data_IF_357821889406
#
_entry.id   IF_357821889406
#
_cell.length_a   1.000
_cell.length_b   1.000
_cell.length_c   1.000
_cell.angle_alpha   90.00
_cell.angle_beta   90.00
_cell.angle_gamma   90.00
#
_symmetry.space_group_name_H-M   'P 1'
#
loop_
_entity.id
_entity.type
_entity.pdbx_description
1 polymer ?
#
# COMPACT_ATOMS: atom_id res chain seq x y z
N UNK A 1 -6.62 4.34 42.78
CA UNK A 1 -5.85 5.69 41.57
C UNK A 1 -5.67 4.86 40.73
N UNK A 2 -6.27 4.28 39.36
CA UNK A 2 -6.32 3.80 38.18
C UNK A 2 -4.98 4.93 37.19
N UNK A 3 -4.11 4.51 36.94
CA UNK A 3 -3.13 5.05 35.00
C UNK A 3 -3.90 5.05 33.98
N UNK A 4 -4.55 6.26 33.15
CA UNK A 4 -4.91 5.60 31.81
C UNK A 4 -3.86 5.26 30.88
N UNK A 5 -4.51 4.38 29.97
CA UNK A 5 -3.41 3.85 28.88
C UNK A 5 -3.26 4.61 28.01
N UNK A 6 -1.96 4.75 27.54
CA UNK A 6 -1.65 5.62 26.13
C UNK A 6 -1.75 4.84 25.02
N UNK A 7 -2.51 4.97 24.39
CA UNK A 7 -2.84 4.82 22.61
C UNK A 7 -2.06 5.04 21.86
N UNK A 8 -0.88 4.44 21.25
CA UNK A 8 0.02 4.60 20.34
C UNK A 8 -1.20 4.13 18.68
N UNK A 9 -1.12 5.01 17.78
CA UNK A 9 -1.91 4.60 16.48
C UNK A 9 -0.26 4.47 15.38
N UNK A 10 -0.85 3.31 14.62
CA UNK A 10 0.36 2.84 14.01
C UNK A 10 0.52 3.66 12.53
N UNK A 11 1.61 4.08 11.98
CA UNK A 11 1.06 4.75 10.61
C UNK A 11 1.34 3.82 9.49
N UNK A 12 0.32 3.60 9.06
CA UNK A 12 0.17 3.23 7.59
C UNK A 12 0.79 4.67 6.48
N UNK A 13 2.02 4.15 6.20
CA UNK A 13 2.49 5.25 5.14
C UNK A 13 2.20 4.29 3.79
N UNK A 14 1.78 5.10 2.56
CA UNK A 14 1.21 4.39 1.71
C UNK A 14 2.44 5.47 0.75
N UNK A 15 3.10 5.35 0.16
CA UNK A 15 4.38 6.11 -0.63
C UNK A 15 3.38 6.38 -1.98
N UNK A 16 3.15 7.79 -2.15
CA UNK A 16 2.79 7.99 -3.32
C UNK A 16 3.69 8.45 -4.32
N UNK A 17 4.25 8.10 -5.58
CA UNK A 17 5.17 8.50 -6.54
C UNK A 17 4.21 9.72 -7.32
N UNK A 18 5.09 10.59 -7.35
CA UNK A 18 4.50 11.26 -8.65
C UNK A 18 5.58 11.05 -9.82
N UNK A 19 4.91 10.46 -10.77
CA UNK A 19 5.54 10.21 -12.35
C UNK A 19 6.43 8.83 -12.55
N UNK A 20 5.86 8.13 -13.36
CA UNK A 20 6.25 7.18 -14.25
C UNK A 20 5.01 6.73 -15.24
N UNK A 21 4.52 7.51 -15.89
CA UNK A 21 4.21 6.94 -17.04
C UNK A 21 4.78 6.26 -18.35
N UNK A 22 5.29 5.28 -18.62
CA UNK A 22 5.82 4.81 -19.59
C UNK A 22 6.20 4.77 -21.13
N UNK A 23 4.98 6.34 -21.35
CA UNK A 23 4.40 6.85 -22.28
C UNK A 23 5.30 8.24 -22.94
N UNK A 24 6.03 8.59 -22.39
CA UNK A 24 6.57 10.00 -22.48
C UNK A 24 8.09 10.20 -23.09
N UNK A 25 9.01 8.88 -23.24
CA UNK A 25 10.38 8.81 -23.66
C UNK A 25 10.37 8.06 -24.99
N UNK A 26 9.31 8.02 -26.03
CA UNK A 26 9.59 7.38 -27.16
C UNK A 26 10.08 8.79 -28.16
N UNK A 27 11.16 9.56 -28.04
CA UNK A 27 11.55 10.04 -29.18
C UNK A 27 12.28 8.95 -30.27
N UNK A 28 11.74 8.70 -31.52
CA UNK A 28 11.96 7.75 -32.65
C UNK A 28 12.39 9.15 -33.25
N UNK A 29 13.50 9.05 -33.76
CA UNK A 29 14.75 9.33 -34.89
C UNK A 29 14.68 8.15 -35.57
N UNK A 30 13.49 8.29 -36.57
CA UNK A 30 13.51 7.51 -37.69
C UNK A 30 14.51 8.28 -38.63
N UNK A 31 15.49 8.04 -38.95
CA UNK A 31 16.28 8.39 -40.31
C UNK A 31 16.87 7.39 -40.70
N UNK A 32 16.81 7.37 -42.24
CA UNK A 32 16.79 5.83 -43.48
C UNK A 32 17.88 5.78 -43.66
N UNK A 33 18.87 4.76 -43.27
CA UNK A 33 20.38 5.14 -43.34
C UNK A 33 20.62 2.63 -43.21
N UNK A 34 21.21 2.42 -44.34
CA UNK A 34 21.58 0.82 -44.21
C UNK A 34 22.49 0.26 -42.93
N UNK A 35 22.50 -0.49 -42.58
CA UNK A 35 23.32 -0.93 -41.25
C UNK A 35 24.60 -1.58 -41.71
N UNK A 36 26.44 -0.65 -41.89
CA UNK A 36 27.11 -2.06 -42.42
C UNK A 36 27.10 -3.33 -41.65
N UNK A 37 27.75 -4.14 -42.06
CA UNK A 37 27.75 -5.51 -41.70
C UNK A 37 28.95 -5.65 -40.63
N UNK A 38 28.68 -6.33 -39.95
CA UNK A 38 28.95 -6.58 -38.47
C UNK A 38 29.71 -7.76 -37.93
N UNK A 39 31.03 -7.39 -38.62
CA UNK A 39 32.16 -8.80 -37.97
C UNK A 39 31.70 -9.97 -36.91
N UNK A 40 31.96 -10.98 -37.13
CA UNK A 40 30.95 -11.95 -35.66
C UNK A 40 32.42 -11.95 -34.44
N UNK A 41 31.54 -11.91 -33.28
CA UNK A 41 31.61 -11.29 -32.32
C UNK A 41 32.82 -12.94 -32.07
N UNK A 42 33.98 -12.58 -30.88
CA UNK A 42 34.48 -13.97 -30.66
C UNK A 42 33.96 -14.71 -29.51
N UNK A 43 33.77 -15.78 -29.76
CA UNK A 43 32.95 -16.61 -28.46
C UNK A 43 34.70 -17.04 -27.63
N UNK A 44 34.16 -17.34 -26.34
CA UNK A 44 34.62 -17.35 -24.88
C UNK A 44 35.53 -18.02 -24.86
N UNK A 45 36.44 -19.24 -25.34
CA UNK A 45 36.64 -20.22 -26.19
C UNK A 45 38.69 -19.68 -25.91
N UNK A 46 39.01 -18.20 -25.81
CA UNK A 46 40.29 -17.63 -26.40
C UNK A 46 40.20 -16.78 -25.02
N UNK A 47 40.49 -16.35 -23.60
CA UNK A 47 40.77 -15.93 -22.97
C UNK A 47 41.69 -16.72 -22.21
N UNK A 48 43.04 -16.44 -22.24
CA UNK A 48 43.87 -17.15 -21.50
C UNK A 48 43.95 -17.40 -19.55
N UNK A 49 43.80 -17.73 -18.80
CA UNK A 49 43.77 -18.03 -17.47
C UNK A 49 43.48 -16.87 -16.52
N UNK A 50 41.91 -17.68 -15.64
CA UNK A 50 42.48 -16.86 -13.95
C UNK A 50 41.33 -17.68 -14.06
N UNK A 51 41.59 -18.32 -12.29
CA UNK A 51 41.39 -19.55 -11.79
C UNK A 51 39.58 -20.40 -11.67
N UNK A 52 39.54 -21.11 -11.24
CA UNK A 52 38.27 -21.72 -11.69
C UNK A 52 37.25 -21.56 -9.66
N UNK A 53 36.31 -20.57 -10.35
CA UNK A 53 35.42 -20.55 -8.88
C UNK A 53 34.96 -22.31 -9.10
N UNK A 54 34.45 -22.45 -8.13
CA UNK A 54 34.03 -23.72 -7.20
C UNK A 54 32.19 -23.83 -8.22
N UNK A 55 31.86 -24.83 -9.09
CA UNK A 55 30.88 -24.93 -10.01
C UNK A 55 29.85 -25.28 -8.98
N UNK A 56 28.70 -24.43 -9.45
CA UNK A 56 27.39 -24.51 -8.35
C UNK A 56 26.30 -25.95 -9.02
N UNK A 57 26.28 -26.41 -8.36
CA UNK A 57 25.04 -28.05 -8.74
C UNK A 57 23.91 -27.90 -9.78
N UNK A 58 24.51 -29.09 -10.62
CA UNK A 58 24.02 -28.89 -12.00
C UNK A 58 22.19 -28.72 -12.08
N UNK A 59 21.70 -27.84 -12.57
CA UNK A 59 20.22 -27.31 -13.00
C UNK A 59 19.59 -28.72 -13.44
N UNK A 60 18.55 -29.23 -12.59
CA UNK A 60 17.58 -30.24 -13.31
C UNK A 60 15.99 -29.78 -12.74
N UNK A 61 15.28 -29.64 -13.91
CA UNK A 61 13.91 -29.35 -13.48
C UNK A 61 13.11 -27.86 -14.42
N UNK A 62 12.60 -27.58 -15.58
CA UNK A 62 11.70 -27.67 -16.44
C UNK A 62 11.27 -25.98 -16.15
N UNK A 63 10.73 -24.99 -16.61
CA UNK A 63 10.34 -23.65 -16.58
C UNK A 63 9.29 -24.05 -16.68
N UNK A 64 8.84 -24.04 -15.14
CA UNK A 64 6.88 -23.95 -14.67
C UNK A 64 6.88 -23.80 -13.16
N UNK A 65 8.30 -23.56 -12.35
CA UNK A 65 7.68 -23.49 -10.92
C UNK A 65 7.83 -21.99 -10.36
N UNK A 66 6.68 -22.32 -9.56
CA UNK A 66 6.65 -20.72 -8.82
C UNK A 66 7.87 -20.44 -8.23
N UNK A 67 7.49 -19.00 -7.80
CA UNK A 67 9.07 -18.85 -7.38
C UNK A 67 9.66 -19.38 -6.15
N UNK A 68 11.05 -19.92 -5.46
CA UNK A 68 10.92 -20.35 -4.55
C UNK A 68 10.40 -19.52 -3.40
N UNK A 69 9.35 -20.46 -2.58
CA UNK A 69 8.75 -19.95 -1.15
C UNK A 69 10.03 -20.21 -0.33
N UNK A 70 10.85 -18.85 -0.23
CA UNK A 70 12.09 -18.43 1.12
C UNK A 70 11.00 -18.53 2.15
N UNK A 71 11.19 -19.38 2.71
CA UNK A 71 10.82 -19.05 4.65
C UNK A 71 11.73 -18.78 5.21
N UNK A 72 11.32 -17.18 5.21
CA UNK A 72 12.18 -16.62 6.75
C UNK A 72 11.63 -16.43 7.92
N UNK A 73 12.76 -16.68 8.76
CA UNK A 73 12.04 -16.36 10.14
C UNK A 73 12.37 -15.00 10.63
N UNK A 74 10.88 -14.74 11.62
CA UNK A 74 10.89 -13.65 12.29
C UNK A 74 12.39 -12.84 12.46
N UNK A 75 13.27 -13.52 12.97
CA UNK A 75 14.28 -12.79 13.12
C UNK A 75 15.18 -12.06 12.45
N UNK A 76 15.49 -12.87 10.88
CA UNK A 76 15.68 -12.53 10.09
C UNK A 76 15.42 -11.44 9.28
N UNK A 77 14.07 -11.79 9.23
CA UNK A 77 13.12 -10.51 8.58
C UNK A 77 13.14 -9.51 9.56
N UNK A 78 13.20 -9.25 10.66
CA UNK A 78 13.64 -8.00 11.72
C UNK A 78 14.73 -7.42 11.44
N UNK A 79 15.91 -8.50 11.32
CA UNK A 79 17.27 -7.98 10.47
C UNK A 79 17.37 -7.42 9.29
N UNK A 80 16.99 -7.97 8.15
CA UNK A 80 16.56 -7.42 6.95
C UNK A 80 16.22 -6.08 6.89
N UNK A 81 14.75 -5.54 7.65
CA UNK A 81 13.96 -4.41 7.85
C UNK A 81 14.91 -3.64 8.65
N UNK A 82 15.61 -3.74 9.57
CA UNK A 82 16.86 -2.73 10.49
C UNK A 82 17.39 -2.71 9.44
N UNK A 83 18.41 -3.76 8.32
CA UNK A 83 19.40 -2.99 7.47
C UNK A 83 18.68 -2.04 6.82
N UNK A 84 17.70 -1.80 6.00
CA UNK A 84 16.75 -1.53 4.70
C UNK A 84 16.75 -0.35 5.21
N UNK A 85 15.90 0.00 7.12
CA UNK A 85 16.03 1.54 7.34
C UNK A 85 17.17 2.37 7.33
N UNK A 86 18.57 1.18 7.91
CA UNK A 86 19.69 1.98 8.13
C UNK A 86 20.19 2.49 6.34
N UNK A 87 19.99 1.62 5.83
CA UNK A 87 20.28 1.57 4.42
C UNK A 87 19.49 3.18 3.68
N UNK A 88 17.99 3.27 3.75
CA UNK A 88 17.63 4.06 3.62
C UNK A 88 17.37 5.78 4.15
N UNK A 89 18.29 5.43 5.87
CA UNK A 89 18.41 6.33 6.65
C UNK A 89 19.95 6.77 5.82
N UNK A 90 21.09 6.11 5.45
CA UNK A 90 22.01 6.39 5.30
C UNK A 90 22.17 7.22 3.38
N UNK A 91 20.87 6.73 2.97
CA UNK A 91 20.47 7.07 1.31
C UNK A 91 20.18 8.28 2.06
N UNK A 92 19.28 8.72 2.42
CA UNK A 92 18.65 10.12 2.67
C UNK A 92 19.85 11.18 3.03
N UNK A 93 20.38 10.80 4.15
CA UNK A 93 21.88 11.37 4.58
C UNK A 93 22.76 11.90 3.31
N UNK A 94 23.31 11.21 2.68
CA UNK A 94 23.77 11.40 0.80
C UNK A 94 23.11 12.36 0.21
N UNK A 95 21.44 11.98 0.51
CA UNK A 95 20.93 12.96 -0.33
C UNK A 95 21.19 14.68 0.25
N UNK A 96 21.18 14.49 1.15
CA UNK A 96 21.20 16.01 2.03
C UNK A 96 22.17 16.53 1.95
N UNK A 97 23.40 15.70 2.23
CA UNK A 97 25.02 16.04 1.69
C UNK A 97 25.11 16.68 0.35
N UNK A 98 24.66 16.02 -0.55
CA UNK A 98 24.76 16.68 -1.91
C UNK A 98 23.78 17.38 -2.27
N UNK A 99 22.86 17.90 -1.28
CA UNK A 99 22.21 19.21 -2.06
C UNK A 99 22.71 20.09 -0.67
N UNK A 100 23.30 20.13 0.08
CA UNK A 100 24.32 20.82 0.70
C UNK A 100 25.38 21.04 0.08
N UNK A 101 25.58 20.32 -1.13
CA UNK A 101 26.98 21.01 -1.90
C UNK A 101 28.48 19.61 -1.40
N UNK A 102 27.93 19.21 -0.23
CA UNK A 102 29.21 18.06 0.54
C UNK A 102 29.18 16.80 -0.21
N UNK A 103 30.34 16.71 -0.50
CA UNK A 103 30.96 15.54 -1.26
C UNK A 103 30.68 13.84 -0.02
N UNK A 104 29.36 13.18 -0.15
CA UNK A 104 28.58 12.32 0.64
C UNK A 104 29.85 11.24 1.33
N UNK A 105 30.80 10.96 -0.06
CA UNK A 105 32.01 10.00 0.50
C UNK A 105 33.54 10.81 1.32
N UNK A 106 33.34 12.03 1.45
CA UNK A 106 34.34 12.45 2.49
C UNK A 106 34.24 13.22 3.84
N UNK A 107 32.49 13.05 3.81
CA UNK A 107 31.75 13.30 4.97
C UNK A 107 31.08 12.51 5.74
N UNK A 108 31.42 12.07 7.15
CA UNK A 108 30.96 11.32 8.26
C UNK A 108 28.96 11.35 7.89
N UNK A 109 28.96 10.79 7.48
CA UNK A 109 27.13 10.27 7.23
C UNK A 109 26.97 9.97 7.94
N UNK A 110 27.24 10.33 9.87
CA UNK A 110 26.44 9.49 10.62
C UNK A 110 25.20 10.92 11.30
N UNK A 111 24.06 10.79 11.78
CA UNK A 111 22.70 11.53 11.75
C UNK A 111 23.35 12.24 13.17
N UNK A 112 24.40 12.34 13.81
CA UNK A 112 24.80 12.98 15.37
C UNK A 112 25.72 13.61 14.39
N UNK A 113 26.60 13.22 13.25
CA UNK A 113 27.67 14.60 13.15
C UNK A 113 26.87 15.38 12.14
N UNK A 114 26.39 15.08 11.25
CA UNK A 114 25.69 15.79 10.44
C UNK A 114 24.77 17.01 11.40
N UNK A 115 23.85 16.25 12.08
CA UNK A 115 23.01 17.64 12.87
C UNK A 115 24.15 18.60 13.66
N UNK A 116 25.11 18.18 14.50
CA UNK A 116 26.20 19.18 14.80
C UNK A 116 26.93 19.78 13.83
N UNK A 117 27.28 19.82 12.69
CA UNK A 117 27.75 20.42 11.22
C UNK A 117 26.92 21.60 10.67
N UNK A 118 25.41 20.82 10.56
CA UNK A 118 23.89 21.93 10.23
C UNK A 118 23.96 23.38 11.24
N UNK A 119 24.03 22.48 12.86
CA UNK A 119 24.03 23.62 13.80
C UNK A 119 24.75 24.77 13.21
N UNK A 120 26.08 24.09 13.43
CA UNK A 120 27.31 24.75 13.71
C UNK A 120 27.60 25.69 12.52
N UNK A 121 27.07 25.60 11.20
CA UNK A 121 27.36 26.21 9.95
C UNK A 121 25.87 27.26 10.14
N UNK A 122 24.79 26.84 10.73
CA UNK A 122 23.68 27.89 11.37
C UNK A 122 23.63 28.95 12.09
N UNK A 123 24.80 28.70 13.22
CA UNK A 123 25.16 29.27 13.69
C UNK A 123 26.49 30.22 13.09
N UNK A 124 27.75 29.74 12.56
CA UNK A 124 28.42 30.75 12.08
C UNK A 124 27.90 31.58 11.12
N UNK A 125 26.58 31.19 10.23
CA UNK A 125 25.33 31.72 9.53
C UNK A 125 25.07 33.28 10.41
N UNK A 126 24.89 32.55 11.51
CA UNK A 126 23.78 33.76 12.39
C UNK A 126 24.57 35.06 13.03
N UNK A 127 26.37 34.64 13.18
CA UNK A 127 27.41 35.10 14.03
C UNK A 127 28.04 36.45 12.45
N UNK A 128 27.49 35.85 11.21
CA UNK A 128 28.10 36.84 10.11
C UNK A 128 26.87 37.72 9.57
N UNK A 129 25.25 37.49 10.14
CA UNK A 129 24.45 37.96 10.08
C UNK A 129 24.37 39.73 10.87
N UNK A 130 23.98 40.42 10.41
CA UNK A 130 24.17 41.91 10.87
C UNK A 130 22.43 41.30 11.79
N UNK A 131 22.30 42.61 12.84
CA UNK A 131 21.33 42.19 14.20
C UNK A 131 20.25 42.64 13.30
N UNK A 132 20.15 43.58 12.26
CA UNK A 132 18.65 43.65 11.20
C UNK A 132 18.19 42.48 10.96
N UNK A 133 19.03 41.69 9.69
CA UNK A 133 19.01 40.37 9.13
C UNK A 133 18.71 39.45 10.12
N UNK A 134 19.13 39.10 11.26
CA UNK A 134 18.64 38.38 12.04
C UNK A 134 17.60 38.26 12.36
N UNK A 135 17.07 39.62 12.79
CA UNK A 135 15.05 40.01 13.31
C UNK A 135 14.37 39.86 11.76
N UNK A 136 14.63 39.88 11.10
CA UNK A 136 14.18 39.30 9.82
C UNK A 136 13.90 38.33 9.34
N UNK A 137 15.17 37.70 9.81
CA UNK A 137 15.03 35.60 9.59
C UNK A 137 14.05 35.25 10.53
N UNK A 138 14.11 35.87 11.86
CA UNK A 138 13.66 35.21 12.86
C UNK A 138 12.55 35.58 13.00
N UNK A 139 11.89 36.55 12.35
CA UNK A 139 10.60 36.85 11.97
C UNK A 139 10.15 36.15 10.92
N UNK A 140 10.86 36.04 9.43
CA UNK A 140 10.27 35.08 8.55
C UNK A 140 10.35 33.36 8.98
N UNK A 141 11.05 33.22 9.92
CA UNK A 141 10.72 31.50 10.27
C UNK A 141 9.65 31.54 11.49
N UNK A 142 9.23 32.80 12.23
CA UNK A 142 7.97 33.08 12.94
C UNK A 142 6.39 32.77 12.11
N UNK A 143 6.81 33.28 10.86
CA UNK A 143 5.46 33.39 9.99
C UNK A 143 5.52 32.10 9.11
N UNK A 144 6.42 31.48 8.57
CA UNK A 144 6.48 30.36 8.18
C UNK A 144 6.01 29.47 9.13
N UNK A 145 6.55 29.18 10.18
CA UNK A 145 6.07 28.54 11.55
C UNK A 145 4.50 28.08 11.98
N UNK A 146 4.14 29.83 11.73
CA UNK A 146 2.77 30.39 12.20
C UNK A 146 1.89 29.81 10.99
N UNK A 147 2.47 30.24 9.20
CA UNK A 147 1.47 29.59 8.49
C UNK A 147 1.58 28.24 8.44
N UNK A 148 2.49 27.28 8.90
CA UNK A 148 2.66 25.40 8.85
C UNK A 148 1.30 25.17 9.80
N UNK A 149 1.16 25.67 10.66
CA UNK A 149 0.28 25.83 11.66
C UNK A 149 -1.35 26.01 11.63
N UNK A 150 -1.08 27.01 10.98
CA UNK A 150 -2.80 27.28 10.57
C UNK A 150 -3.45 26.20 9.30
N UNK A 151 -2.19 25.97 8.43
CA UNK A 151 -2.39 25.07 7.46
C UNK A 151 -2.79 24.00 8.47
N UNK A 152 -2.01 23.49 8.75
CA UNK A 152 -2.60 21.82 9.84
C UNK A 152 -3.88 22.35 10.78
N UNK A 153 -3.85 23.16 11.17
CA UNK A 153 -5.56 23.18 11.93
C UNK A 153 -6.25 22.89 10.43
N UNK A 154 -6.26 23.85 9.67
CA UNK A 154 -7.53 24.41 8.55
C UNK A 154 -7.49 22.90 8.26
N UNK A 155 -6.56 21.79 8.02
CA UNK A 155 -6.78 20.34 7.46
C UNK A 155 -7.41 20.00 8.63
N UNK A 156 -6.94 19.80 9.62
CA UNK A 156 -8.17 18.98 10.73
C UNK A 156 -9.00 19.40 10.71
N UNK A 157 -9.77 20.79 10.97
CA UNK A 157 -11.21 20.99 11.07
C UNK A 157 -12.05 20.79 9.50
N UNK A 158 -11.67 20.74 8.23
CA UNK A 158 -12.01 20.32 6.84
C UNK A 158 -12.13 19.24 6.92
N UNK A 159 -11.27 17.97 7.53
CA UNK A 159 -11.48 16.63 7.88
C UNK A 159 -12.47 16.49 8.79
N UNK A 160 -12.64 17.29 9.61
CA UNK A 160 -13.85 16.79 11.05
C UNK A 160 -14.99 17.33 10.42
N UNK A 161 -15.34 18.55 9.68
CA UNK A 161 -16.34 18.62 8.82
C UNK A 161 -17.17 17.84 7.73
N UNK A 162 -16.13 17.11 6.86
CA UNK A 162 -16.04 16.31 6.10
C UNK A 162 -17.06 14.48 7.42
N UNK A 163 -16.45 14.28 8.27
CA UNK A 163 -16.30 13.19 8.67
C UNK A 163 -17.94 13.39 9.65
N UNK A 164 -18.28 15.14 9.82
CA UNK A 164 -19.59 15.20 10.67
C UNK A 164 -20.73 15.09 9.63
N UNK A 165 -20.65 15.85 8.27
CA UNK A 165 -21.48 15.10 7.15
C UNK A 165 -21.59 14.06 6.74
N UNK A 166 -20.63 12.86 6.56
CA UNK A 166 -20.64 11.50 6.79
C UNK A 166 -21.65 10.72 7.36
N UNK A 167 -21.06 11.24 8.58
CA UNK A 167 -21.89 10.19 10.10
C UNK A 167 -23.23 11.13 10.09
N UNK A 168 -23.62 11.60 9.92
CA UNK A 168 -25.30 12.46 9.53
C UNK A 168 -25.97 11.68 8.83
N UNK A 169 -25.01 11.80 7.78
CA UNK A 169 -25.95 10.79 6.56
C UNK A 169 -25.67 8.76 6.48
N UNK A 170 -25.17 8.72 7.72
CA UNK A 170 -25.37 7.31 8.48
C UNK A 170 -23.79 6.15 7.79
N UNK A 171 -22.66 6.96 7.61
CA UNK A 171 -21.57 6.49 7.69
C UNK A 171 -21.18 5.54 8.38
N UNK A 172 -20.62 4.24 8.81
CA UNK A 172 -20.09 3.33 9.46
C UNK A 172 -19.00 3.87 10.24
N UNK A 173 -18.94 3.93 11.74
CA UNK A 173 -17.48 4.48 12.06
C UNK A 173 -15.96 3.70 11.66
N UNK A 174 -16.64 2.20 11.54
CA UNK A 174 -15.01 1.38 11.30
C UNK A 174 -14.79 1.48 9.30
N UNK A 175 -15.48 2.86 8.65
CA UNK A 175 -15.37 2.79 7.25
C UNK A 175 -15.01 4.27 7.03
N UNK A 176 -15.52 4.69 7.98
CA UNK A 176 -15.25 6.96 7.85
C UNK A 176 -13.94 7.26 7.43
N UNK A 177 -12.90 6.58 7.81
CA UNK A 177 -11.85 7.40 7.41
C UNK A 177 -11.65 7.02 5.61
N UNK A 178 -11.78 5.93 5.45
CA UNK A 178 -12.17 5.39 3.91
C UNK A 178 -13.29 6.22 3.13
N UNK A 179 -13.69 6.81 3.54
CA UNK A 179 -14.99 7.49 2.88
C UNK A 179 -14.96 8.50 3.09
N UNK A 180 -14.14 9.35 3.82
CA UNK A 180 -13.62 10.57 4.24
C UNK A 180 -12.80 10.52 3.12
N UNK A 181 -12.12 9.78 2.79
CA UNK A 181 -10.48 9.96 1.47
C UNK A 181 -11.34 10.05 0.53
N UNK A 182 -12.20 9.06 0.13
CA UNK A 182 -13.31 9.02 -1.39
C UNK A 182 -13.56 9.97 -1.51
N UNK A 183 -14.56 10.71 -0.75
CA UNK A 183 -15.13 11.88 -0.82
C UNK A 183 -14.35 13.19 -0.75
N UNK A 184 -12.90 13.59 -0.34
CA UNK A 184 -11.94 14.10 -0.83
C UNK A 184 -11.23 14.06 -2.02
N UNK A 185 -11.36 13.07 -2.80
CA UNK A 185 -10.59 12.98 -4.29
C UNK A 185 -11.72 12.88 -4.95
N UNK A 186 -13.65 13.27 -4.85
CA UNK A 186 -14.69 13.62 -5.64
C UNK A 186 -14.67 15.13 -5.69
N UNK A 187 -14.09 15.47 -4.41
CA UNK A 187 -13.61 16.66 -4.17
C UNK A 187 -12.73 17.63 -4.61
N UNK A 188 -11.28 16.29 -5.49
CA UNK A 188 -9.86 17.13 -6.06
C UNK A 188 -10.07 18.23 -6.46
N UNK A 189 -10.74 18.07 -7.62
CA UNK A 189 -11.32 19.62 -8.43
C UNK A 189 -11.85 20.52 -8.13
N UNK A 190 -12.59 20.66 -7.01
CA UNK A 190 -12.97 21.65 -6.81
C UNK A 190 -12.17 22.55 -5.43
N UNK A 191 -11.84 23.84 -5.61
CA UNK A 191 -11.12 24.35 -4.34
C UNK A 191 -12.06 24.99 -3.36
N UNK A 192 -12.27 25.09 -2.49
CA UNK A 192 -12.97 24.99 -1.20
C UNK A 192 -15.01 24.75 -1.47
N UNK A 193 -14.76 23.58 -1.39
CA UNK A 193 -16.29 23.02 -1.78
C UNK A 193 -17.21 23.76 -0.72
N UNK A 194 -18.29 24.33 -0.81
CA UNK A 194 -19.22 24.84 0.16
C UNK A 194 -19.94 23.43 0.86
N UNK A 195 -20.69 23.71 2.07
CA UNK A 195 -21.38 22.73 2.69
C UNK A 195 -22.57 21.85 1.47
N UNK A 196 -23.09 22.96 0.82
CA UNK A 196 -24.01 21.95 -0.23
C UNK A 196 -23.38 21.48 -1.07
N UNK A 197 -22.20 21.48 -1.37
CA UNK A 197 -21.63 20.57 -2.54
C UNK A 197 -20.96 19.40 -1.75
N UNK A 198 -20.55 19.20 -0.59
CA UNK A 198 -20.17 18.56 0.06
C UNK A 198 -21.06 17.61 0.44
N UNK A 199 -22.10 18.03 0.68
CA UNK A 199 -23.68 17.16 1.07
C UNK A 199 -23.92 16.53 -0.17
N UNK A 200 -24.10 17.10 -1.40
CA UNK A 200 -24.48 16.86 -2.85
C UNK A 200 -23.51 15.37 -2.99
N UNK A 201 -22.36 15.68 -3.03
CA UNK A 201 -21.42 14.73 -3.07
C UNK A 201 -21.03 13.30 -2.31
N UNK A 202 -21.29 13.66 -1.15
CA UNK A 202 -21.52 12.72 -0.14
C UNK A 202 -23.12 11.81 -0.46
N UNK A 203 -23.98 12.12 -0.98
CA UNK A 203 -25.04 11.53 -1.28
C UNK A 203 -24.67 10.90 -2.43
N UNK A 204 -23.97 11.11 -3.55
CA UNK A 204 -23.50 10.73 -4.62
C UNK A 204 -22.56 9.38 -4.71
N UNK A 205 -22.01 9.74 -3.09
CA UNK A 205 -21.36 8.69 -2.86
C UNK A 205 -22.32 7.64 -1.94
N UNK A 206 -23.09 7.98 -0.97
CA UNK A 206 -23.90 7.21 -0.58
C UNK A 206 -24.75 6.22 -1.76
N UNK A 207 -25.27 6.45 -3.17
CA UNK A 207 -25.83 6.21 -3.98
C UNK A 207 -24.94 5.14 -4.79
N UNK A 208 -23.99 4.85 -4.70
CA UNK A 208 -22.63 4.94 -5.18
C UNK A 208 -22.29 3.14 -4.43
N UNK A 209 -22.33 3.41 -2.92
CA UNK A 209 -22.13 2.69 -2.13
C UNK A 209 -22.97 2.26 -0.79
N UNK A 210 -24.36 2.18 -0.85
CA UNK A 210 -25.34 1.89 0.06
C UNK A 210 -24.74 1.29 1.63
N UNK A 211 -23.88 0.20 1.23
CA UNK A 211 -23.25 -0.84 2.23
C UNK A 211 -22.40 0.05 3.26
N UNK A 212 -21.73 1.18 2.72
CA UNK A 212 -20.74 1.55 3.69
C UNK A 212 -21.65 3.19 4.91
N UNK A 213 -22.76 3.09 4.58
CA UNK A 213 -24.00 4.20 5.31
C UNK A 213 -24.73 2.97 5.80
N UNK A 214 -24.74 1.64 6.05
CA UNK A 214 -25.48 1.06 6.74
C UNK A 214 -26.69 0.57 6.31
N UNK A 215 -26.77 0.97 5.23
CA UNK A 215 -27.78 -0.01 3.88
C UNK A 215 -27.39 -1.52 3.58
N UNK A 216 -28.10 -2.05 3.85
CA UNK A 216 -28.03 -3.11 3.27
C UNK A 216 -28.00 -3.07 1.68
N UNK A 217 -27.03 -3.32 1.20
CA UNK A 217 -26.85 -3.23 -0.40
C UNK A 217 -28.19 -4.30 -0.57
N UNK A 218 -28.88 -3.57 -1.64
CA UNK A 218 -29.93 -4.06 -2.70
C UNK A 218 -29.74 -5.55 -3.04
N UNK A 219 -30.43 -6.35 -2.50
CA UNK A 219 -30.30 -8.21 -2.66
C UNK A 219 -29.56 -8.46 -4.03
N UNK A 220 -28.38 -8.48 -4.12
CA UNK A 220 -27.90 -8.67 -6.14
C UNK A 220 -28.98 -9.39 -6.90
N UNK A 221 -29.35 -8.34 -7.84
CA UNK A 221 -30.34 -8.89 -8.98
C UNK A 221 -30.19 -10.03 -9.41
N UNK A 222 -31.37 -10.64 -8.95
CA UNK A 222 -31.35 -12.53 -9.09
C UNK A 222 -31.25 -12.86 -9.56
N UNK A 223 -30.80 -14.62 -9.03
CA UNK A 223 -30.06 -15.35 -10.17
C UNK A 223 -31.09 -15.75 -11.54
N UNK A 224 -29.81 -15.21 -12.15
CA UNK A 224 -30.63 -15.39 -13.45
C UNK A 224 -31.84 -16.46 -13.80
N UNK A 225 -33.14 -16.54 -14.80
CA UNK A 225 -34.14 -17.20 -14.64
C UNK A 225 -32.96 -19.01 -15.17
N UNK A 226 -33.47 -19.93 -14.77
CA UNK A 226 -32.41 -20.95 -15.16
C UNK A 226 -32.80 -21.08 -16.58
N UNK A 227 -31.35 -21.33 -17.31
CA UNK A 227 -31.41 -21.35 -18.90
C UNK A 227 -32.50 -22.53 -19.35
N UNK A 228 -33.10 -21.97 -20.50
CA UNK A 228 -34.55 -23.22 -20.71
C UNK A 228 -33.28 -24.37 -21.27
N UNK A 229 -33.85 -25.46 -20.49
CA UNK A 229 -32.82 -26.97 -20.44
C UNK A 229 -33.15 -27.92 -21.63
N UNK A 230 -32.95 -27.51 -22.88
CA UNK A 230 -32.72 -28.36 -23.85
C UNK A 230 -31.34 -29.73 -23.71
N UNK A 231 -31.86 -29.92 -22.71
CA UNK A 231 -31.70 -31.73 -22.40
C UNK A 231 -32.54 -32.70 -21.96
N UNK A 232 -32.68 -34.15 -22.62
CA UNK A 232 -33.46 -34.68 -22.82
C UNK A 232 -34.03 -35.65 -21.40
N UNK A 233 -35.36 -36.07 -21.46
CA UNK A 233 -35.87 -36.42 -20.30
C UNK A 233 -35.05 -37.55 -19.88
N UNK A 234 -34.91 -37.12 -18.46
CA UNK A 234 -34.26 -38.28 -17.76
C UNK A 234 -33.33 -37.85 -16.78
N UNK A 235 -33.44 -36.94 -15.98
CA UNK A 235 -32.69 -36.44 -14.80
C UNK A 235 -32.62 -37.55 -13.85
N UNK A 236 -31.78 -38.06 -13.16
CA UNK A 236 -31.94 -38.87 -12.10
C UNK A 236 -33.26 -38.48 -10.90
N UNK A 237 -33.63 -39.21 -10.43
CA UNK A 237 -34.85 -38.86 -9.00
C UNK A 237 -33.93 -37.83 -8.27
N UNK A 238 -34.59 -37.14 -8.03
CA UNK A 238 -33.80 -36.14 -6.83
C UNK A 238 -33.77 -37.20 -5.05
N UNK A 239 -32.29 -37.17 -4.68
CA UNK A 239 -32.46 -38.16 -3.58
C UNK A 239 -33.22 -37.40 -2.61
N UNK A 240 -33.91 -38.30 -2.43
CA UNK A 240 -34.73 -37.89 -0.87
C UNK A 240 -33.89 -37.83 0.19
N UNK A 241 -33.58 -36.69 1.21
CA UNK A 241 -33.27 -36.80 2.12
C UNK A 241 -34.13 -37.51 3.24
N UNK A 242 -33.33 -39.05 4.35
CA UNK A 242 -34.32 -39.57 4.82
C UNK A 242 -34.25 -39.30 5.57
N UNK A 243 -36.14 -39.16 5.62
CA UNK A 243 -37.26 -38.57 6.83
C UNK A 243 -37.04 -39.55 8.30
N UNK A 244 -35.71 -39.63 8.66
CA UNK A 244 -35.91 -40.59 9.78
C UNK A 244 -34.22 -39.77 10.74
N UNK A 245 -34.88 -40.19 12.00
CA UNK A 245 -32.91 -39.75 12.95
C UNK A 245 -31.82 -40.79 12.26
N UNK A 246 -30.90 -39.94 12.09
CA UNK A 246 -29.72 -40.54 11.97
C UNK A 246 -29.56 -41.88 12.81
N UNK A 247 -29.56 -43.15 12.04
CA UNK A 247 -29.41 -44.48 12.71
C UNK A 247 -30.33 -45.54 12.56
N UNK A 248 -31.67 -44.60 12.50
CA UNK A 248 -33.13 -45.41 12.45
C UNK A 248 -32.87 -46.98 11.25
N UNK A 249 -32.49 -46.43 10.00
CA UNK A 249 -32.55 -47.64 9.59
C UNK A 249 -31.16 -48.69 9.80
N UNK A 250 -30.51 -48.75 10.69
CA UNK A 250 -29.17 -49.43 11.09
C UNK A 250 -29.81 -49.69 12.46
N UNK A 251 -30.59 -49.48 13.41
CA UNK A 251 -31.29 -50.05 13.86
C UNK A 251 -31.92 -51.22 13.68
N UNK A 252 -33.22 -50.30 12.80
CA UNK A 252 -33.86 -51.92 11.89
C UNK A 252 -33.68 -52.87 11.68
N UNK A 253 -32.16 -52.86 10.32
CA UNK A 253 -31.94 -54.14 9.68
C UNK A 253 -30.92 -54.80 10.97
N UNK A 254 -30.43 -54.17 12.16
CA UNK A 254 -29.79 -55.02 13.32
C UNK A 254 -30.77 -56.57 14.17
N UNK A 255 -31.59 -55.00 14.41
CA UNK A 255 -33.22 -55.94 14.89
C UNK A 255 -33.62 -57.08 13.58
N UNK A 256 -34.14 -56.85 12.64
CA UNK A 256 -34.18 -57.77 11.37
C UNK A 256 -33.03 -58.92 11.31
N UNK A 257 -31.55 -58.48 11.66
CA UNK A 257 -30.73 -59.57 11.59
C UNK A 257 -30.42 -60.26 12.64
N UNK A 258 -31.31 -59.83 14.07
CA UNK A 258 -31.00 -60.63 15.12
C UNK A 258 -29.79 -60.32 15.86
N UNK A 259 -29.35 -58.98 15.79
CA UNK A 259 -28.12 -58.38 16.52
C UNK A 259 -28.55 -57.94 18.10
N UNK A 260 -29.80 -57.30 18.10
CA UNK A 260 -30.47 -56.73 19.01
C UNK A 260 -32.03 -57.51 19.39
N UNK A 261 -32.29 -58.24 20.27
CA UNK A 261 -33.07 -57.99 21.03
C UNK A 261 -34.39 -57.02 21.01
N UNK A 262 -35.43 -57.58 20.20
CA UNK A 262 -36.73 -56.34 20.40
C UNK A 262 -36.65 -56.13 21.84
N UNK A 263 -36.88 -55.33 22.41
CA UNK A 263 -37.66 -54.90 23.67
C UNK A 263 -39.32 -54.13 23.19
#
# INVERSE_FOLDING_TARGET
MRRPALYRPTPDTGWSHPYTGLVARAVFYNDGGQPPAVPPAPTPANMPGTPANPAPPAAGGEPGGNPPMVQITQDRLSKMMAAEKDDGRRSALRSIATAAGLDPDTVDLDPAKMGSLLKQAQEAERQRMTEVERREADAAAAAEKAGRELAAAQAMTRAASLQMTLMGLGAAPGVLGDVTAILRNDLANVDNPTDDQIREAAEKLKARRPGDFGAQAPAAPGTPPPAPAGTPAGGPPSRQTPSGKPGDRGREMALRRGHLKAS
#
